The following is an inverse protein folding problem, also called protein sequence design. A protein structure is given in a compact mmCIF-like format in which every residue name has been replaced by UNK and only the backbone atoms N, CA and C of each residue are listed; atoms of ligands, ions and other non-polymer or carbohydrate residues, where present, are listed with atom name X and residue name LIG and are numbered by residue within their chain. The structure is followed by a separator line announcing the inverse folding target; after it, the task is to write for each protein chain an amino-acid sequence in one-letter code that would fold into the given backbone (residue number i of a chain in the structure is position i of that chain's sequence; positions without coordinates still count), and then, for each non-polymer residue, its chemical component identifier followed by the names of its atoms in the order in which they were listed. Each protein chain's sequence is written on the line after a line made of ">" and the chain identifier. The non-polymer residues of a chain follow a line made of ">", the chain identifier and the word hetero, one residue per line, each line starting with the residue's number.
data_IF_038965398220
#
_entry.id   IF_038965398220
#
_cell.length_a   1.000
_cell.length_b   1.000
_cell.length_c   1.000
_cell.angle_alpha   90.00
_cell.angle_beta   90.00
_cell.angle_gamma   90.00
#
_symmetry.space_group_name_H-M   'P 1'
#
loop_
_entity.id
_entity.type
_entity.pdbx_description
1 polymer ?
#
# COMPACT_ATOMS: atom_id res chain seq x y z
N UNK A 1 -6.67 2.15 17.51
CA UNK A 1 -5.63 1.75 17.52
C UNK A 1 -4.50 3.10 17.52
N UNK A 2 -4.40 3.23 18.52
CA UNK A 2 -2.94 4.35 18.72
C UNK A 2 -1.31 3.91 17.99
N UNK A 3 -0.83 4.09 16.58
CA UNK A 3 0.59 3.40 16.53
C UNK A 3 1.19 4.36 17.22
N UNK A 4 2.36 3.67 17.50
CA UNK A 4 3.76 5.37 18.19
C UNK A 4 4.01 5.94 16.55
N UNK A 5 4.45 7.01 16.84
CA UNK A 5 4.85 7.80 15.23
C UNK A 5 6.01 6.85 14.38
N UNK A 6 6.95 6.56 14.89
CA UNK A 6 8.21 5.53 14.59
C UNK A 6 7.65 4.46 14.06
N UNK A 7 6.80 2.97 14.58
CA UNK A 7 6.01 2.18 13.88
C UNK A 7 5.21 2.82 12.69
N UNK A 8 4.62 3.96 12.32
CA UNK A 8 3.71 4.49 11.39
C UNK A 8 4.78 4.89 10.26
N UNK A 9 6.46 5.41 10.55
CA UNK A 9 7.07 5.89 9.47
C UNK A 9 7.45 5.05 8.97
N UNK A 10 7.87 3.57 10.12
CA UNK A 10 8.54 2.11 8.93
C UNK A 10 7.32 1.68 8.71
N UNK A 11 6.07 1.70 8.75
CA UNK A 11 4.97 1.21 7.84
C UNK A 11 4.70 1.97 6.56
N UNK A 12 4.99 3.16 6.52
CA UNK A 12 5.04 3.73 5.76
C UNK A 12 6.26 3.64 4.70
N UNK A 13 7.21 3.71 5.05
CA UNK A 13 8.98 2.74 4.46
C UNK A 13 8.15 1.98 3.61
N UNK A 14 7.74 0.34 4.36
CA UNK A 14 7.74 -0.73 4.11
C UNK A 14 6.51 -0.26 3.06
N UNK A 15 5.64 0.10 3.20
CA UNK A 15 4.43 0.62 1.85
C UNK A 15 4.96 0.84 1.09
N UNK A 16 6.08 1.79 0.79
CA UNK A 16 6.78 2.74 -0.16
C UNK A 16 7.80 2.03 -1.06
N UNK A 17 8.27 1.01 0.03
CA UNK A 17 9.34 -0.19 -0.48
C UNK A 17 8.63 -1.74 -1.39
N UNK A 18 7.44 -1.79 -0.52
CA UNK A 18 6.38 -2.58 -1.77
C UNK A 18 6.18 -2.36 -3.05
N UNK A 19 6.09 -0.86 -3.19
CA UNK A 19 5.47 -0.16 -4.05
C UNK A 19 5.93 0.27 -5.33
N UNK A 20 7.99 0.11 -4.56
CA UNK A 20 8.60 -0.29 -5.77
C UNK A 20 8.94 -0.88 -7.25
N UNK A 21 7.94 -2.28 -6.73
CA UNK A 21 8.16 -3.43 -7.56
C UNK A 21 7.61 -3.37 -8.71
N UNK A 22 8.03 -3.70 -10.17
CA UNK A 22 7.66 -3.18 -11.35
C UNK A 22 6.31 -4.22 -11.08
N UNK A 23 5.44 -2.74 -11.87
CA UNK A 23 4.21 -3.52 -12.59
C UNK A 23 4.03 -3.14 -14.01
N UNK A 24 2.75 -3.56 -15.12
CA UNK A 24 3.12 -3.79 -15.99
C UNK A 24 2.62 -2.54 -17.43
N UNK A 25 2.71 -1.26 -16.56
CA UNK A 25 2.57 -0.04 -16.79
C UNK A 25 4.18 0.38 -16.10
N UNK A 26 4.53 0.44 -15.48
CA UNK A 26 5.68 0.82 -14.30
C UNK A 26 6.54 0.03 -14.38
N UNK A 27 7.66 0.90 -14.68
CA UNK A 27 9.31 -0.11 -14.54
C UNK A 27 9.47 0.02 -13.20
N UNK A 28 10.76 -1.00 -12.15
CA UNK A 28 10.80 -1.28 -11.22
C UNK A 28 11.71 0.13 -10.47
N UNK A 29 11.49 0.73 -9.51
CA UNK A 29 11.44 1.64 -8.94
C UNK A 29 12.47 2.01 -8.16
N UNK A 30 13.46 0.65 -7.81
CA UNK A 30 14.57 0.78 -7.23
C UNK A 30 15.79 -0.13 -8.34
N UNK A 31 15.74 0.65 -9.62
CA UNK A 31 16.42 0.02 -10.82
C UNK A 31 17.81 -0.09 -11.13
N UNK A 32 18.88 0.67 -9.70
CA UNK A 32 19.68 0.81 -9.31
C UNK A 32 20.46 1.62 -8.37
N UNK A 33 21.45 2.21 -8.31
CA UNK A 33 21.96 2.33 -6.84
C UNK A 33 21.86 4.09 -6.88
N UNK A 34 21.07 5.06 -8.28
CA UNK A 34 21.05 5.62 -7.96
C UNK A 34 19.27 6.45 -7.38
N UNK A 35 18.71 5.64 -7.87
CA UNK A 35 16.98 4.99 -7.37
C UNK A 35 17.24 5.02 -5.81
N UNK A 36 18.20 4.17 -5.43
CA UNK A 36 18.14 3.19 -3.81
C UNK A 36 18.65 4.72 -3.19
N UNK A 37 19.43 5.75 -3.48
CA UNK A 37 19.76 6.91 -3.20
C UNK A 37 18.78 7.71 -2.64
N UNK A 38 18.12 8.14 -4.11
CA UNK A 38 16.60 8.76 -4.12
C UNK A 38 15.46 8.57 -2.79
N UNK A 39 15.53 6.85 -2.88
CA UNK A 39 14.65 6.56 -2.23
C UNK A 39 14.96 6.62 -0.57
N UNK A 40 16.03 6.34 -0.41
CA UNK A 40 16.85 6.54 1.19
C UNK A 40 16.44 8.22 2.10
N UNK A 41 16.90 9.19 0.40
CA UNK A 41 16.87 10.85 0.91
C UNK A 41 15.17 11.05 1.52
N UNK A 42 14.41 10.85 0.31
CA UNK A 42 12.83 10.93 0.40
C UNK A 42 12.12 10.21 1.15
N UNK A 43 12.73 9.36 2.27
CA UNK A 43 12.31 8.61 3.51
C UNK A 43 12.89 8.82 4.40
N UNK A 44 13.87 9.95 4.27
CA UNK A 44 14.80 10.25 5.32
C UNK A 44 15.54 8.87 6.27
N UNK A 45 15.94 8.09 5.80
CA UNK A 45 16.46 6.62 6.23
C UNK A 45 17.80 7.37 6.74
N UNK A 46 18.19 7.34 8.08
CA UNK A 46 19.03 7.77 9.11
C UNK A 46 20.42 5.88 9.17
N UNK A 47 21.23 6.54 9.75
CA UNK A 47 22.44 5.61 9.69
C UNK A 47 22.69 4.24 8.46
N UNK A 48 22.33 5.49 7.23
CA UNK A 48 23.49 4.66 6.10
C UNK A 48 24.19 5.14 5.57
N UNK A 49 25.33 4.22 5.90
CA UNK A 49 26.36 4.08 4.89
C UNK A 49 26.85 4.80 3.74
N UNK A 50 27.92 4.06 2.79
CA UNK A 50 28.43 4.54 1.32
C UNK A 50 27.49 2.89 0.96
N UNK A 51 26.12 3.18 -0.22
CA UNK A 51 25.16 2.98 -0.84
C UNK A 51 26.03 1.94 -1.76
N UNK A 52 26.12 0.62 -1.95
CA UNK A 52 26.67 -0.18 -2.88
C UNK A 52 25.05 -0.88 -3.39
N UNK A 53 25.71 -1.65 -5.10
CA UNK A 53 25.11 -2.74 -5.31
C UNK A 53 24.86 -4.08 -4.48
N UNK A 54 25.66 -4.49 -3.18
CA UNK A 54 25.06 -5.32 -2.67
C UNK A 54 23.73 -4.81 -1.59
N UNK A 55 23.79 -3.40 -1.12
CA UNK A 55 22.54 -2.74 -0.19
C UNK A 55 21.17 -3.03 -1.50
N UNK A 56 21.71 -2.45 -2.24
CA UNK A 56 20.76 -2.66 -3.68
C UNK A 56 20.19 -3.73 -3.82
N UNK A 57 20.62 -4.89 -3.88
CA UNK A 57 19.90 -6.39 -3.94
C UNK A 57 19.48 -7.16 -2.47
N UNK A 58 19.87 -6.35 -1.22
CA UNK A 58 19.66 -6.60 -0.01
C UNK A 58 18.27 -6.07 0.66
N UNK A 59 17.99 -4.51 -0.19
CA UNK A 59 16.64 -3.91 -0.16
C UNK A 59 15.92 -4.37 -0.98
N UNK A 60 16.26 -4.79 -2.09
CA UNK A 60 15.35 -6.01 -3.22
C UNK A 60 14.68 -7.15 -2.76
N UNK A 61 15.61 -7.73 -1.92
CA UNK A 61 15.17 -9.05 -1.14
C UNK A 61 14.56 -8.58 -0.08
N UNK A 62 14.47 -7.54 0.50
CA UNK A 62 13.54 -7.51 1.95
C UNK A 62 12.13 -6.68 1.22
N UNK A 63 12.57 -5.80 0.40
CA UNK A 63 10.93 -6.01 -0.67
C UNK A 63 10.10 -6.76 -1.27
N UNK A 64 10.60 -8.23 -1.56
CA UNK A 64 10.23 -9.08 -1.68
C UNK A 64 9.70 -10.27 -0.59
N UNK A 65 10.42 -9.88 0.54
CA UNK A 65 9.16 -10.71 1.78
C UNK A 65 8.50 -10.28 2.28
N UNK A 66 8.90 -8.69 2.48
CA UNK A 66 7.42 -7.31 2.61
C UNK A 66 6.18 -7.80 1.89
N UNK A 67 6.55 -7.49 0.43
CA UNK A 67 5.09 -8.82 -0.68
C UNK A 67 4.67 -9.55 0.06
N UNK A 68 5.31 -10.29 0.42
CA UNK A 68 4.51 -11.38 1.06
C UNK A 68 3.95 -11.92 1.97
N UNK A 69 4.45 -10.54 3.35
CA UNK A 69 3.91 -10.29 4.51
C UNK A 69 2.37 -9.53 3.65
N UNK A 70 2.44 -8.78 2.93
CA UNK A 70 0.76 -8.09 2.78
C UNK A 70 -0.12 -9.39 2.15
N UNK A 71 0.91 -10.48 1.32
CA UNK A 71 0.26 -11.26 0.11
C UNK A 71 -0.04 -12.31 1.59
N UNK A 72 0.23 -12.62 2.91
CA UNK A 72 -0.05 -13.89 3.90
C UNK A 72 -1.92 -14.32 3.68
N UNK A 73 -1.60 -15.00 4.08
CA UNK A 73 -3.56 -15.56 3.76
C UNK A 73 -3.84 -15.78 5.12
N UNK A 74 -2.64 -15.71 6.59
CA UNK A 74 -3.43 -15.43 7.96
C UNK A 74 -2.42 -15.20 9.04
N UNK A 75 -2.50 -14.77 9.86
CA UNK A 75 -1.71 -14.25 11.11
C UNK A 75 -0.34 -15.05 11.14
N UNK A 76 -0.82 -16.61 11.08
CA UNK A 76 0.68 -17.62 11.51
C UNK A 76 1.15 -17.89 9.81
N UNK A 77 1.02 -17.43 8.74
CA UNK A 77 1.71 -17.65 7.90
C UNK A 77 2.68 -15.92 7.77
N UNK A 78 1.78 -14.45 8.47
CA UNK A 78 2.55 -13.59 8.59
C UNK A 78 3.39 -13.06 9.02
N UNK A 79 2.96 -13.80 10.44
CA UNK A 79 4.32 -14.13 11.63
C UNK A 79 5.74 -14.95 11.35
N UNK A 80 5.45 -16.04 10.51
CA UNK A 80 6.51 -16.91 9.78
C UNK A 80 7.46 -16.20 8.96
N UNK A 81 7.09 -15.31 7.86
CA UNK A 81 7.72 -14.21 7.15
C UNK A 81 8.52 -13.52 8.05
N UNK A 82 7.68 -12.63 9.01
CA UNK A 82 8.10 -11.52 10.17
C UNK A 82 9.18 -12.03 10.72
N UNK A 83 9.21 -13.39 11.71
CA UNK A 83 10.39 -13.86 12.62
C UNK A 83 11.77 -13.72 11.40
N UNK A 84 11.65 -14.48 10.14
CA UNK A 84 12.74 -14.48 9.23
C UNK A 84 13.15 -13.53 8.83
N UNK A 85 12.44 -12.36 8.76
CA UNK A 85 12.87 -11.21 8.30
C UNK A 85 13.96 -11.06 9.66
N UNK A 86 13.17 -10.08 10.77
CA UNK A 86 13.99 -9.90 12.14
C UNK A 86 15.26 -11.05 12.20
N UNK A 87 14.70 -11.91 12.24
CA UNK A 87 15.93 -13.20 12.58
C UNK A 87 17.28 -12.96 11.39
N UNK A 88 16.81 -12.66 10.61
CA UNK A 88 18.10 -12.15 9.28
C UNK A 88 18.72 -11.35 9.83
N UNK A 89 17.87 -10.08 10.09
CA UNK A 89 18.66 -8.89 10.12
C UNK A 89 19.60 -8.32 11.46
N UNK A 90 19.34 -9.22 12.40
CA UNK A 90 19.94 -9.47 13.30
C UNK A 90 19.68 -8.24 14.56
N UNK A 91 18.16 -8.64 14.84
CA UNK A 91 17.77 -6.95 15.87
C UNK A 91 18.69 -6.84 16.73
N UNK A 92 18.78 -5.46 17.00
CA UNK A 92 19.63 -5.55 17.91
C UNK A 92 18.82 -3.66 18.68
N UNK A 93 17.74 -3.79 19.79
CA UNK A 93 17.37 -2.62 20.72
C UNK A 93 17.64 -2.17 21.08
N UNK A 94 17.87 -0.80 20.55
CA UNK A 94 18.40 0.27 20.68
C UNK A 94 17.61 1.68 21.33
N UNK A 95 17.40 2.49 22.25
CA UNK A 95 17.02 3.93 23.14
C UNK A 95 17.50 4.76 21.96
N UNK A 96 16.51 6.04 21.59
CA UNK A 96 17.71 7.01 21.07
C UNK A 96 17.15 8.05 20.67
N UNK A 97 17.04 9.41 20.62
CA UNK A 97 16.42 10.54 20.50
C UNK A 97 17.20 11.46 19.48
N UNK A 98 17.61 10.64 18.12
CA UNK A 98 18.47 11.69 16.82
C UNK A 98 17.01 11.84 15.99
N UNK A 99 17.54 11.96 14.52
CA UNK A 99 16.88 12.34 13.44
C UNK A 99 15.82 13.13 13.22
N UNK A 100 15.59 14.40 14.36
CA UNK A 100 14.48 15.07 14.48
C UNK A 100 13.29 14.59 15.02
N UNK A 101 13.33 13.34 16.01
CA UNK A 101 12.40 12.82 17.21
C UNK A 101 12.69 12.87 18.79
N UNK A 102 11.68 12.74 18.85
CA UNK A 102 11.64 12.50 20.67
C UNK A 102 12.34 10.88 20.81
N UNK A 103 12.54 10.50 21.98
CA UNK A 103 12.66 8.84 22.08
C UNK A 103 12.06 8.18 21.43
N UNK A 104 13.15 7.03 20.97
CA UNK A 104 12.15 5.99 20.09
C UNK A 104 13.29 4.71 19.91
N UNK A 105 12.67 3.56 19.44
CA UNK A 105 13.41 2.77 19.15
C UNK A 105 14.19 1.92 17.68
N UNK A 106 15.80 2.37 17.96
CA UNK A 106 16.52 1.27 16.35
C UNK A 106 16.42 -0.12 16.97
N UNK A 107 15.82 -0.59 15.95
CA UNK A 107 15.84 -1.98 15.82
C UNK A 107 17.37 -3.09 15.37
N UNK A 108 18.17 -2.25 14.84
CA UNK A 108 18.92 -2.95 14.03
C UNK A 108 20.37 -2.32 14.80
N UNK A 109 21.65 -2.62 14.93
CA UNK A 109 22.56 -2.74 14.96
C UNK A 109 23.26 -1.56 14.79
N UNK A 110 24.30 -0.45 15.10
CA UNK A 110 24.83 0.45 14.25
C UNK A 110 25.80 -0.06 12.82
N UNK A 111 26.13 0.71 12.20
CA UNK A 111 26.71 0.24 10.86
C UNK A 111 26.26 -1.27 10.33
N UNK A 112 24.70 -1.96 10.62
CA UNK A 112 23.89 -2.88 9.63
C UNK A 112 23.87 -1.84 8.43
N UNK A 113 23.56 -3.33 7.58
CA UNK A 113 23.29 -2.32 5.76
C UNK A 113 21.97 -1.82 5.81
N UNK A 114 22.12 -1.49 4.75
CA UNK A 114 20.43 -0.66 4.60
C UNK A 114 19.31 -1.24 4.70
N UNK A 115 19.66 -2.99 4.40
CA UNK A 115 18.75 -3.88 4.06
C UNK A 115 18.20 -4.34 5.14
N UNK A 116 19.00 -4.39 6.40
CA UNK A 116 19.12 -4.89 7.87
C UNK A 116 18.27 -4.78 8.56
N UNK A 117 18.53 -2.95 8.14
CA UNK A 117 17.76 -1.89 8.85
C UNK A 117 16.29 -1.68 8.37
N UNK A 118 15.93 -1.48 7.45
CA UNK A 118 14.60 -1.88 6.94
C UNK A 118 14.10 -3.24 6.98
N UNK A 119 14.99 -4.31 7.34
CA UNK A 119 14.08 -5.50 7.84
C UNK A 119 14.00 -5.53 8.85
N UNK A 120 14.59 -4.82 9.76
CA UNK A 120 14.60 -4.78 11.49
C UNK A 120 13.21 -4.10 11.65
N UNK A 121 13.62 -2.55 11.24
CA UNK A 121 12.17 -1.31 11.71
C UNK A 121 11.11 -2.14 11.02
N UNK A 122 11.25 -2.41 9.67
CA UNK A 122 10.04 -2.63 9.21
C UNK A 122 9.00 -3.95 9.65
N UNK A 123 10.00 -4.97 9.79
CA UNK A 123 9.55 -6.00 10.42
C UNK A 123 9.05 -6.14 11.71
N UNK A 124 9.19 -5.48 12.86
CA UNK A 124 9.12 -4.75 14.39
C UNK A 124 7.81 -4.16 14.04
N UNK A 125 7.49 -3.13 13.10
CA UNK A 125 6.49 -2.11 12.65
C UNK A 125 5.55 -3.57 11.98
N UNK A 126 5.59 -4.74 11.49
CA UNK A 126 4.80 -5.48 10.89
C UNK A 126 4.41 -6.43 12.03
N UNK A 127 4.73 -6.94 12.80
CA UNK A 127 4.96 -7.42 14.27
C UNK A 127 3.72 -7.39 14.94
N UNK A 128 3.94 -5.59 15.80
CA UNK A 128 3.22 -4.77 15.95
C UNK A 128 1.84 -4.94 15.50
N UNK A 129 1.50 -4.93 14.04
CA UNK A 129 0.15 -4.67 13.47
C UNK A 129 -0.48 -6.30 13.36
N UNK A 130 0.58 -7.67 13.20
CA UNK A 130 -0.01 -8.79 13.71
C UNK A 130 -0.28 -9.14 15.49
N UNK A 131 0.75 -8.59 16.32
CA UNK A 131 0.14 -8.57 17.88
C UNK A 131 -1.19 -8.13 17.82
N UNK A 132 -1.35 -6.83 17.15
CA UNK A 132 -2.76 -6.18 18.03
C UNK A 132 -3.61 -6.80 17.40
N UNK A 133 -3.55 -7.75 16.16
CA UNK A 133 -4.55 -8.55 15.83
C UNK A 133 -5.53 -7.80 14.39
N UNK A 134 -4.51 -7.23 14.08
CA UNK A 134 -5.14 -5.72 12.91
C UNK A 134 -4.72 -6.64 11.36
N UNK A 135 -3.88 -7.48 11.32
CA UNK A 135 -3.48 -8.28 9.80
C UNK A 135 -3.91 -7.66 8.85
N UNK A 136 -5.47 -7.63 8.95
CA UNK A 136 -6.59 -7.14 7.53
C UNK A 136 -6.28 -5.24 7.46
N UNK A 137 -5.80 -4.93 8.05
CA UNK A 137 -5.46 -3.55 7.08
C UNK A 137 -4.14 -3.66 6.89
N UNK A 138 -3.21 -4.72 6.99
CA UNK A 138 -2.45 -4.76 5.17
C UNK A 138 -2.87 -5.06 4.06
N UNK A 139 -3.23 -4.24 3.41
CA UNK A 139 -4.18 -4.36 2.22
C UNK A 139 -3.59 -3.83 0.44
N UNK A 140 -4.19 -4.65 -0.29
CA UNK A 140 -3.73 -4.30 -1.81
C UNK A 140 -4.79 -3.43 -2.36
N UNK A 141 -4.73 -2.41 -2.91
CA UNK A 141 -5.61 -1.61 -3.53
C UNK A 141 -6.61 -2.71 -4.71
N UNK A 142 -7.75 -2.03 -4.26
CA UNK A 142 -9.26 -3.06 -4.72
C UNK A 142 -9.42 -2.51 -6.48
N UNK A 143 -8.75 -1.63 -6.71
CA UNK A 143 -8.91 -1.37 -8.27
C UNK A 143 -8.51 -2.59 -9.57
N UNK A 144 -9.03 -2.23 -10.23
CA UNK A 144 -8.89 -4.03 -11.20
C UNK A 144 -7.10 -3.52 -11.40
N UNK A 145 -6.55 -2.88 -11.57
CA UNK A 145 -5.24 -2.59 -12.62
C UNK A 145 -4.35 -1.81 -11.79
N UNK A 146 -4.83 -2.14 -10.54
CA UNK A 146 -3.45 -1.55 -9.43
C UNK A 146 -3.49 -2.82 -8.44
N UNK A 147 -2.15 -3.09 -8.21
CA UNK A 147 -1.47 -4.02 -6.99
C UNK A 147 -0.98 -3.18 -6.09
N UNK A 148 -0.77 -1.47 -5.84
CA UNK A 148 -0.14 -1.45 -4.69
C UNK A 148 -0.51 -1.53 -3.08
N UNK A 149 0.46 -2.22 -2.62
CA UNK A 149 0.16 -1.97 -0.66
C UNK A 149 0.01 -0.39 0.01
N UNK A 150 -1.27 -0.80 1.05
CA UNK A 150 -1.27 0.20 1.57
C UNK A 150 -1.63 -0.42 3.27
N UNK A 151 -1.50 0.19 4.21
CA UNK A 151 -1.81 0.09 5.83
C UNK A 151 -3.27 1.11 5.67
N UNK A 152 -4.63 0.42 5.87
CA UNK A 152 -5.77 0.79 6.22
C UNK A 152 -5.39 1.19 7.85
N UNK A 153 -5.23 2.51 8.25
CA UNK A 153 -5.13 3.53 9.22
C UNK A 153 -6.50 4.68 9.39
N UNK A 154 -7.60 4.00 8.80
CA UNK A 154 -9.39 4.30 9.11
C UNK A 154 -9.78 3.85 10.29
N UNK A 155 -10.16 4.73 10.93
CA UNK A 155 -11.47 4.46 12.25
C UNK A 155 -11.86 2.74 12.09
N UNK A 156 -12.50 2.96 10.89
CA UNK A 156 -13.53 1.54 10.56
C UNK A 156 -13.19 0.86 9.29
N UNK A 157 -11.74 0.88 9.15
CA UNK A 157 -11.09 -0.53 8.60
C UNK A 157 -11.67 -0.15 7.02
N UNK A 158 -12.15 1.19 6.88
CA UNK A 158 -12.79 1.77 5.45
C UNK A 158 -12.27 1.55 3.99
N UNK A 159 -10.89 1.73 4.25
CA UNK A 159 -10.09 2.46 2.88
C UNK A 159 -9.75 0.93 1.99
N UNK A 160 -10.46 1.18 0.86
CA UNK A 160 -10.51 0.26 0.17
C UNK A 160 -9.39 0.85 -1.16
N UNK A 161 -8.84 1.53 -1.12
CA UNK A 161 -7.50 1.78 -2.23
C UNK A 161 -6.31 2.50 -1.91
N UNK A 162 -5.26 2.50 -2.78
CA UNK A 162 -4.01 2.70 -2.38
C UNK A 162 -4.11 4.03 -1.81
N UNK A 163 -4.71 5.05 -2.23
CA UNK A 163 -5.04 6.23 -2.09
C UNK A 163 -6.11 7.22 -2.80
N UNK A 164 -6.84 8.07 -2.26
CA UNK A 164 -7.61 8.39 -2.44
C UNK A 164 -7.96 9.27 -3.62
N UNK A 165 -7.00 10.32 -3.51
CA UNK A 165 -6.90 11.27 -4.84
C UNK A 165 -6.45 10.30 -6.33
N UNK A 166 -6.01 9.25 -6.65
CA UNK A 166 -5.95 8.55 -7.73
C UNK A 166 -6.74 7.73 -7.79
N UNK A 167 -6.34 6.41 -6.99
CA UNK A 167 -7.73 5.01 -7.73
C UNK A 167 -9.00 5.17 -7.20
N UNK A 168 -9.18 6.00 -6.02
CA UNK A 168 -10.51 6.46 -5.12
C UNK A 168 -11.25 7.22 -5.85
N UNK A 169 -10.29 8.36 -6.68
CA UNK A 169 -11.10 9.52 -7.33
C UNK A 169 -11.00 8.93 -8.86
N UNK A 170 -10.10 8.07 -9.82
CA UNK A 170 -10.64 7.46 -10.97
C UNK A 170 -11.81 6.38 -11.11
N UNK A 171 -12.02 5.63 -9.85
CA UNK A 171 -12.99 4.81 -9.89
C UNK A 171 -14.60 5.52 -9.53
N UNK A 172 -14.32 6.47 -8.41
CA UNK A 172 -15.42 7.23 -8.29
C UNK A 172 -15.91 7.98 -9.65
N UNK A 173 -15.32 8.78 -10.35
CA UNK A 173 -15.32 9.17 -11.87
C UNK A 173 -15.93 7.86 -12.33
N UNK A 174 -15.19 7.48 -12.98
CA UNK A 174 -16.03 6.04 -13.77
C UNK A 174 -17.55 5.57 -13.58
N UNK A 175 -17.51 5.22 -11.99
CA UNK A 175 -18.58 5.12 -11.30
C UNK A 175 -20.04 6.14 -11.61
N UNK A 176 -19.47 7.21 -11.42
CA UNK A 176 -19.94 8.40 -11.43
C UNK A 176 -21.09 8.64 -13.24
N UNK A 177 -19.99 8.38 -14.15
CA UNK A 177 -20.06 8.22 -15.12
C UNK A 177 -20.50 6.97 -16.18
N UNK A 178 -20.83 6.19 -15.73
CA UNK A 178 -21.99 4.78 -15.52
C UNK A 178 -23.10 5.09 -15.26
N UNK A 179 -23.89 6.04 -13.84
CA UNK A 179 -24.72 6.04 -13.59
C UNK A 179 -25.60 7.42 -14.29
N UNK A 180 -24.85 8.66 -15.08
CA UNK A 180 -25.15 9.58 -15.72
C UNK A 180 -25.69 8.70 -17.01
N UNK A 181 -25.07 8.13 -17.63
CA UNK A 181 -25.44 6.91 -19.10
C UNK A 181 -27.03 5.87 -18.57
N UNK A 182 -26.63 5.46 -17.55
CA UNK A 182 -27.94 4.84 -17.40
C UNK A 182 -28.85 5.38 -17.02
N UNK A 183 -29.13 6.70 -16.80
CA UNK A 183 -30.11 7.96 -16.53
C UNK A 183 -30.68 8.51 -17.79
N UNK A 184 -29.64 8.67 -18.58
CA UNK A 184 -29.97 8.67 -19.91
C UNK A 184 -29.99 8.23 -20.62
N UNK A 185 -29.64 7.24 -20.60
CA UNK A 185 -30.23 5.85 -21.55
C UNK A 185 -32.28 5.43 -20.42
N UNK A 186 -31.60 5.44 -19.50
CA UNK A 186 -34.06 5.19 -19.11
C UNK A 186 -34.78 6.65 -19.26
N UNK A 187 -34.08 7.96 -19.26
CA UNK A 187 -34.66 9.02 -19.87
C UNK A 187 -35.68 8.58 -21.63
N UNK A 188 -34.15 7.87 -22.36
CA UNK A 188 -34.90 7.80 -23.57
C UNK A 188 -35.41 6.63 -23.68
N UNK A 189 -35.36 5.69 -22.87
CA UNK A 189 -36.39 4.51 -23.07
C UNK A 189 -38.16 4.70 -22.74
N UNK A 190 -38.11 5.92 -21.57
CA UNK A 190 -39.18 6.36 -21.03
C UNK A 190 -40.03 7.51 -22.36
N UNK A 191 -39.19 7.97 -22.94
CA UNK A 191 -39.80 9.27 -23.57
C UNK A 191 -40.27 8.41 -25.04
N UNK A 192 -39.52 6.90 -25.73
CA UNK A 192 -40.01 6.15 -26.72
C UNK A 192 -41.18 5.71 -26.13
N UNK A 193 -41.37 5.15 -25.01
CA UNK A 193 -42.85 4.04 -24.63
C UNK A 193 -43.92 5.08 -24.39
N UNK A 194 -43.82 7.01 -24.34
CA UNK A 194 -44.87 7.53 -24.43
C UNK A 194 -45.38 7.80 -25.80
N UNK A 195 -44.49 7.90 -26.45
CA UNK A 195 -44.90 8.19 -27.61
C UNK A 195 -45.10 6.83 -28.61
N UNK A 196 -44.77 6.08 -28.45
CA UNK A 196 -44.93 4.49 -29.30
C UNK A 196 -46.98 4.28 -28.63
N UNK A 197 -47.16 4.88 -27.54
CA UNK A 197 -48.58 4.67 -26.80
C UNK A 197 -49.76 5.17 -27.38
N UNK A 198 -49.16 6.73 -28.03
CA UNK A 198 -50.35 7.42 -28.52
C UNK A 198 -50.79 6.95 -30.10
N UNK A 199 -49.73 6.30 -30.47
CA UNK A 199 -49.76 6.01 -32.42
C UNK A 199 -51.20 4.77 -32.45
N UNK A 200 -51.48 3.65 -31.31
CA UNK A 200 -52.46 2.74 -31.42
C UNK A 200 -53.78 2.99 -30.81
N UNK A 201 -54.38 4.36 -30.72
CA UNK A 201 -55.89 5.10 -30.04
C UNK A 201 -56.53 5.48 -31.07
N UNK A 202 -56.48 5.49 -32.03
CA UNK A 202 -56.83 6.37 -33.35
C UNK A 202 -57.37 5.40 -34.82
N UNK A 203 -57.71 4.20 -35.05
CA UNK A 203 -58.57 3.28 -35.76
C UNK A 203 -59.03 2.35 -35.22
N UNK A 204 -60.41 2.63 -34.90
CA UNK A 204 -61.55 1.81 -34.40
C UNK A 204 -63.11 3.26 -34.24
N UNK A 205 -63.70 3.42 -35.49
CA UNK A 205 -65.12 3.53 -35.50
C UNK A 205 -65.21 4.30 -37.29
N UNK A 206 -66.47 4.23 -37.86
CA UNK A 206 -67.15 3.47 -37.79
C UNK A 206 -67.74 2.38 -39.00
#
# INVERSE_FOLDING_TARGET
>A
MQIPHDTRRALDVVVALVNTTAEAEQPDGLADIGSLREFVREYEISDVGDLGARDLAGVRTVRGKFAQVFGAPNPRTAAGLINELVATAGTTPQLTDHDGYDWHVHYFAPGASLGDHLAADGGMALAFIVVSGEQERLRRCEAPDCRRAFVDLSRNRSRRYCDSRTCGNRLHVAAYRARRKEADAGSSEQEQVVHGGQQQQGADHP
#
